data_IF_401225391223
#
_entry.id   IF_401225391223
#
_cell.length_a   1.000
_cell.length_b   1.000
_cell.length_c   1.000
_cell.angle_alpha   90.00
_cell.angle_beta   90.00
_cell.angle_gamma   90.00
#
_symmetry.space_group_name_H-M   'P 1'
#
loop_
_entity.id
_entity.type
_entity.pdbx_description
1 polymer ?
#
# COMPACT_ATOMS: atom_id res chain seq x y z
N UNK A 1 -18.29 -0.70 8.54
CA UNK A 1 -18.32 -2.45 9.25
C UNK A 1 -16.50 -2.97 9.18
N UNK A 2 -15.82 -3.40 10.44
CA UNK A 2 -14.18 -3.56 10.10
C UNK A 2 -14.00 -5.00 9.46
N UNK A 3 -14.96 -5.66 9.58
CA UNK A 3 -14.40 -6.80 8.41
C UNK A 3 -14.50 -6.47 6.91
N UNK A 4 -15.65 -5.14 6.75
CA UNK A 4 -15.30 -4.68 4.90
C UNK A 4 -14.31 -4.24 4.53
N UNK A 5 -13.24 -2.95 5.82
CA UNK A 5 -12.46 -2.53 5.30
C UNK A 5 -11.27 -3.24 5.36
N UNK A 6 -11.06 -4.46 6.30
CA UNK A 6 -9.92 -5.35 6.07
C UNK A 6 -10.46 -6.36 4.84
N UNK A 7 -11.29 -6.89 4.60
CA UNK A 7 -11.50 -7.39 3.22
C UNK A 7 -11.42 -6.42 1.84
N UNK A 8 -11.53 -4.99 1.95
CA UNK A 8 -11.34 -4.34 1.09
C UNK A 8 -9.44 -4.06 0.57
N UNK A 9 -8.82 -3.73 2.19
CA UNK A 9 -7.97 -4.17 1.70
C UNK A 9 -6.79 -5.29 1.14
N UNK A 10 -7.15 -6.05 1.58
CA UNK A 10 -6.79 -7.62 1.22
C UNK A 10 -6.84 -7.46 -0.35
N UNK A 11 -8.32 -7.11 -0.90
CA UNK A 11 -8.75 -7.31 -2.20
C UNK A 11 -7.69 -6.19 -2.75
N UNK A 12 -7.20 -5.03 -2.17
CA UNK A 12 -6.33 -3.91 -2.78
C UNK A 12 -5.00 -4.60 -3.27
N UNK A 13 -4.26 -5.27 -2.06
CA UNK A 13 -2.90 -5.77 -2.36
C UNK A 13 -3.05 -7.24 -2.97
N UNK A 14 -4.16 -7.87 -3.62
CA UNK A 14 -4.31 -9.09 -4.16
C UNK A 14 -4.25 -8.46 -5.66
N UNK A 15 -4.54 -6.88 -5.85
CA UNK A 15 -5.02 -6.42 -7.17
C UNK A 15 -3.76 -6.03 -6.86
N UNK A 16 -3.06 -5.37 -6.51
CA UNK A 16 -1.68 -4.89 -6.66
C UNK A 16 -0.37 -6.15 -7.09
N UNK A 17 -0.40 -7.13 -6.54
CA UNK A 17 0.04 -8.25 -6.66
C UNK A 17 -0.16 -8.77 -7.59
N UNK A 18 -1.67 -8.66 -8.55
CA UNK A 18 -1.63 -9.18 -9.94
C UNK A 18 -1.32 -8.25 -10.95
N UNK A 19 -1.20 -6.89 -10.26
CA UNK A 19 -1.15 -5.74 -11.05
C UNK A 19 -2.34 -5.63 -12.20
N UNK A 20 -3.39 -5.38 -11.08
CA UNK A 20 -4.64 -5.59 -12.13
C UNK A 20 -4.98 -4.08 -11.59
N UNK A 21 -4.56 -3.13 -12.66
CA UNK A 21 -4.89 -1.35 -11.72
C UNK A 21 -6.21 -1.25 -12.39
N UNK A 22 -7.08 -1.95 -13.21
CA UNK A 22 -8.73 -1.52 -12.95
C UNK A 22 -9.14 -2.03 -12.45
N UNK A 23 -9.02 -3.15 -11.27
CA UNK A 23 -9.63 -3.53 -10.11
C UNK A 23 -9.13 -2.77 -8.88
N UNK A 24 -7.82 -1.86 -8.67
CA UNK A 24 -7.06 -1.05 -7.64
C UNK A 24 -7.75 0.16 -8.21
N UNK A 25 -8.54 0.35 -9.04
CA UNK A 25 -9.61 1.77 -9.57
C UNK A 25 -10.54 1.76 -8.79
N UNK A 26 -11.01 0.64 -9.01
CA UNK A 26 -12.80 0.37 -8.43
C UNK A 26 -12.30 1.03 -6.48
N UNK A 27 -11.26 0.31 -6.21
CA UNK A 27 -11.48 0.43 -4.97
C UNK A 27 -10.82 1.32 -4.09
N UNK A 28 -10.19 2.39 -5.12
CA UNK A 28 -9.56 4.00 -4.66
C UNK A 28 -10.64 4.59 -5.13
N UNK A 29 -10.53 5.88 -4.07
CA UNK A 29 -11.08 7.34 -4.40
C UNK A 29 -10.79 7.47 -5.27
N UNK A 30 -10.98 8.87 -5.97
CA UNK A 30 -10.91 9.36 -6.73
C UNK A 30 -9.87 10.33 -6.34
N UNK A 31 -9.67 11.06 -5.19
CA UNK A 31 -8.65 12.10 -4.63
C UNK A 31 -7.88 11.53 -3.96
N UNK A 32 -7.73 10.16 -4.01
CA UNK A 32 -7.06 8.82 -3.09
C UNK A 32 -5.41 10.00 -3.37
N UNK A 33 -4.70 9.79 -2.01
CA UNK A 33 -3.31 10.17 -1.86
C UNK A 33 -2.36 8.62 -1.39
N UNK A 34 -1.26 8.47 -2.13
CA UNK A 34 -0.28 7.78 -1.67
C UNK A 34 0.67 8.81 -1.19
N UNK A 35 0.51 8.22 -0.12
CA UNK A 35 2.15 8.87 0.95
C UNK A 35 3.60 7.98 0.96
N UNK A 36 4.38 8.23 -0.18
CA UNK A 36 5.13 7.50 -0.42
C UNK A 36 6.10 7.64 0.35
N UNK A 37 6.72 9.19 0.95
CA UNK A 37 7.57 9.96 1.46
C UNK A 37 9.04 9.03 1.98
N UNK A 38 8.41 8.32 2.82
CA UNK A 38 8.96 7.66 3.64
C UNK A 38 10.36 6.31 2.45
N UNK A 39 9.98 6.11 1.72
CA UNK A 39 10.99 5.45 0.70
C UNK A 39 12.25 5.57 0.76
N UNK A 40 12.82 5.13 0.55
CA UNK A 40 14.47 4.83 0.38
C UNK A 40 14.97 5.11 -0.97
N UNK A 41 13.61 5.08 -1.68
CA UNK A 41 14.27 5.11 -3.23
C UNK A 41 14.02 6.72 -4.17
N UNK A 42 14.24 6.47 -5.38
CA UNK A 42 14.23 7.82 -5.97
C UNK A 42 12.74 8.11 -6.17
N UNK A 43 11.94 7.24 -6.17
CA UNK A 43 10.73 6.70 -6.42
C UNK A 43 9.43 8.16 -4.94
N UNK A 44 10.56 8.39 -3.69
CA UNK A 44 9.86 8.97 -2.15
C UNK A 44 9.14 10.44 -2.90
N UNK A 45 8.37 10.65 -2.10
CA UNK A 45 7.42 11.36 -2.60
C UNK A 45 5.78 11.20 -2.30
N UNK A 46 4.77 12.11 -3.06
CA UNK A 46 3.57 12.23 -1.87
C UNK A 46 2.42 12.39 -3.33
N UNK A 47 2.18 11.10 -3.21
CA UNK A 47 1.21 11.33 -5.24
C UNK A 47 -0.22 11.86 -5.15
N UNK A 48 -1.43 12.55 -5.30
CA UNK A 48 -2.27 13.08 -5.23
C UNK A 48 -3.00 12.65 -6.71
N UNK A 49 -4.40 11.34 -6.56
CA UNK A 49 -5.34 11.69 -7.02
C UNK A 49 -5.15 10.29 -8.06
N UNK A 50 -6.12 9.29 -8.40
CA UNK A 50 -6.18 8.31 -8.84
C UNK A 50 -5.15 8.11 -10.13
N UNK A 51 -5.17 9.31 -11.16
CA UNK A 51 -4.21 8.99 -11.90
C UNK A 51 -2.95 9.38 -11.89
N UNK A 52 -2.49 9.89 -10.97
CA UNK A 52 -1.24 10.37 -10.49
C UNK A 52 -1.07 9.07 -9.72
N UNK A 53 -1.29 8.26 -8.89
CA UNK A 53 -0.97 7.12 -8.20
C UNK A 53 -1.23 6.00 -8.83
N UNK A 54 -1.89 5.65 -9.89
CA UNK A 54 -1.69 5.02 -10.61
C UNK A 54 -0.52 4.95 -11.79
N UNK A 55 -0.34 5.87 -12.33
CA UNK A 55 0.68 5.93 -13.26
C UNK A 55 2.28 6.06 -12.39
N UNK A 56 2.31 6.24 -11.04
CA UNK A 56 3.43 5.46 -9.94
C UNK A 56 3.54 4.36 -10.12
N UNK A 57 2.28 3.47 -9.67
CA UNK A 57 2.51 1.95 -9.97
C UNK A 57 2.88 1.17 -10.72
N UNK A 58 2.31 1.90 -11.92
CA UNK A 58 2.74 1.44 -13.26
C UNK A 58 4.09 1.67 -13.53
N UNK A 59 4.76 2.79 -13.19
CA UNK A 59 6.13 2.70 -13.27
C UNK A 59 6.90 2.07 -12.43
N UNK A 60 6.70 2.18 -11.01
CA UNK A 60 7.62 1.49 -10.15
C UNK A 60 7.21 -0.02 -10.47
N UNK A 61 5.89 -0.58 -10.40
CA UNK A 61 6.07 -2.01 -10.70
C UNK A 61 6.48 -2.43 -11.97
N UNK A 62 7.02 -1.34 -12.97
CA UNK A 62 7.50 -1.77 -14.42
C UNK A 62 8.65 -1.93 -14.31
N UNK A 63 9.38 -1.37 -13.39
CA UNK A 63 10.96 -1.29 -13.06
C UNK A 63 11.50 -2.48 -12.47
N UNK A 64 10.88 -3.12 -12.00
CA UNK A 64 11.13 -4.66 -11.74
C UNK A 64 10.38 -5.69 -12.49
N UNK A 65 10.92 -6.90 -12.18
CA UNK A 65 10.35 -7.83 -12.78
C UNK A 65 9.02 -8.51 -12.29
N UNK A 66 9.27 -8.82 -11.22
CA UNK A 66 8.29 -9.40 -9.94
C UNK A 66 8.21 -8.65 -8.34
N UNK A 67 7.13 -8.18 -8.38
CA UNK A 67 6.89 -7.01 -6.61
C UNK A 67 5.73 -7.86 -6.18
N UNK A 68 6.00 -8.58 -5.20
CA UNK A 68 5.31 -8.97 -4.32
C UNK A 68 4.82 -8.84 -3.14
N UNK A 69 3.89 -8.43 -2.55
CA UNK A 69 3.59 -7.90 -1.05
C UNK A 69 2.78 -9.15 -0.19
N UNK A 70 3.72 -9.30 0.98
CA UNK A 70 2.73 -10.26 1.78
C UNK A 70 2.36 -10.11 3.06
N UNK A 71 1.17 -9.64 3.39
CA UNK A 71 0.48 -8.83 4.60
C UNK A 71 0.78 -10.19 5.73
N UNK A 72 1.53 -9.64 6.90
CA UNK A 72 1.97 -10.60 7.77
C UNK A 72 0.57 -10.38 8.59
N UNK A 73 -0.50 -9.58 8.73
CA UNK A 73 -1.61 -9.20 9.65
C UNK A 73 -2.07 -7.89 9.09
N UNK A 74 -3.20 -7.78 9.30
CA UNK A 74 -4.15 -6.96 8.99
C UNK A 74 -5.02 -6.32 10.72
N UNK A 75 -4.41 -5.06 10.88
CA UNK A 75 -4.86 -4.06 12.37
C UNK A 75 -5.67 -2.83 12.26
N UNK A 76 -6.81 -2.78 12.12
CA UNK A 76 -8.32 -2.32 12.36
C UNK A 76 -7.71 -1.26 13.54
N UNK A 77 -8.20 0.57 13.05
CA UNK A 77 -7.95 1.11 14.19
C UNK A 77 -8.94 2.05 13.43
N UNK A 78 -10.29 2.36 13.68
CA UNK A 78 -11.59 3.31 13.71
C UNK A 78 -11.51 3.09 11.78
N UNK A 79 -10.94 4.09 10.58
CA UNK A 79 -11.25 3.25 9.19
C UNK A 79 -10.03 3.61 8.82
N UNK A 80 -9.59 2.90 9.96
CA UNK A 80 -7.60 2.93 9.19
C UNK A 80 -7.49 1.12 9.28
N UNK A 81 -6.41 0.44 8.79
CA UNK A 81 -5.88 -0.25 8.26
C UNK A 81 -4.63 -0.35 8.64
N UNK A 82 -3.77 -0.98 9.51
CA UNK A 82 -2.41 -1.13 9.29
C UNK A 82 -2.05 -2.51 8.65
N UNK A 83 -1.21 -2.50 7.94
CA UNK A 83 -0.55 -4.06 7.13
C UNK A 83 0.93 -3.81 7.20
N UNK A 84 1.65 -4.73 8.36
CA UNK A 84 2.55 -4.94 8.75
C UNK A 84 3.10 -6.16 7.52
N UNK A 85 4.12 -5.38 6.73
CA UNK A 85 4.24 -6.65 5.28
C UNK A 85 6.00 -7.14 4.85
N UNK A 86 5.93 -7.90 4.22
CA UNK A 86 7.18 -8.29 3.51
C UNK A 86 7.03 -8.00 2.11
N UNK A 87 8.04 -7.31 1.34
CA UNK A 87 7.60 -6.88 0.13
C UNK A 87 9.26 -7.75 -0.78
N UNK A 88 8.97 -8.77 -1.21
CA UNK A 88 9.77 -9.47 -2.25
C UNK A 88 9.36 -9.24 -3.94
N UNK A 89 10.79 -8.50 -4.00
CA UNK A 89 11.14 -7.85 -5.04
C UNK A 89 12.59 -8.27 -6.03
N UNK A 90 12.06 -8.72 -7.19
CA UNK A 90 13.18 -9.00 -8.31
C UNK A 90 13.47 -8.21 -9.34
N UNK A 91 14.73 -7.57 -9.48
CA UNK A 91 15.11 -6.96 -10.57
C UNK A 91 15.04 -7.73 -11.48
N UNK A 92 14.87 -7.05 -13.22
CA UNK A 92 15.22 -8.00 -14.57
C UNK A 92 16.43 -7.94 -14.41
N UNK A 93 17.73 -7.79 -13.06
CA UNK A 93 18.28 -8.24 -13.07
C UNK A 93 18.84 -9.64 -12.39
N UNK A 94 17.84 -10.16 -12.24
CA UNK A 94 17.09 -11.66 -11.31
C UNK A 94 18.08 -11.58 -9.92
N UNK A 95 18.20 -10.12 -9.33
CA UNK A 95 18.30 -9.71 -7.97
C UNK A 95 17.46 -9.78 -7.53
N UNK A 96 16.93 -10.56 -6.23
CA UNK A 96 16.05 -10.76 -5.39
C UNK A 96 16.02 -9.98 -4.21
N UNK A 97 15.19 -9.00 -3.77
CA UNK A 97 15.38 -8.33 -1.95
C UNK A 97 13.96 -8.43 -1.84
N UNK A 98 14.80 -8.52 -0.53
CA UNK A 98 13.59 -8.82 0.51
C UNK A 98 13.00 -7.31 1.82
N UNK A 99 11.89 -6.76 1.90
CA UNK A 99 11.70 -5.69 2.12
C UNK A 99 10.75 -5.43 3.41
N UNK A 100 10.94 -5.22 4.75
CA UNK A 100 9.96 -5.34 5.28
C UNK A 100 9.58 -4.02 5.77
N UNK A 101 8.02 -3.50 5.81
CA UNK A 101 7.38 -2.27 6.00
C UNK A 101 6.34 -2.45 6.43
N UNK A 102 5.42 -1.34 7.20
CA UNK A 102 3.89 -1.38 7.23
C UNK A 102 3.29 0.01 6.19
N UNK A 103 2.13 -0.63 5.62
CA UNK A 103 1.20 0.53 5.26
C UNK A 103 0.20 0.85 6.01
N UNK A 104 -0.42 1.82 6.07
CA UNK A 104 -1.39 2.31 6.45
C UNK A 104 -2.49 2.76 5.40
N UNK A 105 -3.50 2.18 5.32
CA UNK A 105 -5.03 2.28 4.83
C UNK A 105 -5.47 3.14 4.94
N UNK A 106 -6.07 4.38 4.77
CA UNK A 106 -7.44 5.35 5.81
C UNK A 106 -8.41 5.16 4.53
N UNK A 107 -9.67 4.54 4.94
CA UNK A 107 -10.95 4.32 3.84
C UNK A 107 -12.15 5.45 4.49
N UNK A 108 -12.73 5.64 3.68
CA UNK A 108 -14.00 6.76 3.08
C UNK A 108 -15.17 6.68 2.22
N UNK A 109 -16.22 6.18 3.38
CA UNK A 109 -17.27 5.89 2.03
C UNK A 109 -17.18 4.52 1.37
N UNK A 110 -16.39 3.79 2.12
CA UNK A 110 -16.12 2.41 1.00
C UNK A 110 -15.16 2.55 0.43
N UNK A 111 -14.18 3.18 0.27
CA UNK A 111 -13.27 3.40 -0.72
C UNK A 111 -11.40 3.71 0.04
N UNK A 112 -10.43 3.34 -0.92
CA UNK A 112 -9.59 4.02 -0.06
C UNK A 112 -9.25 5.15 -0.18
N UNK A 113 -8.90 5.86 0.73
CA UNK A 113 -8.68 7.42 0.74
C UNK A 113 -7.14 7.89 0.95
N UNK A 114 -6.54 7.31 1.21
CA UNK A 114 -5.22 7.42 1.74
C UNK A 114 -4.44 6.31 2.05
N UNK A 115 -2.90 5.89 1.43
CA UNK A 115 -2.14 5.00 1.42
C UNK A 115 -0.89 5.60 1.83
N UNK A 116 -0.47 5.07 3.18
CA UNK A 116 0.93 5.71 3.61
C UNK A 116 1.92 4.88 4.15
N UNK A 117 3.21 4.49 3.64
CA UNK A 117 4.50 3.87 4.02
C UNK A 117 5.03 4.34 5.07
N UNK A 118 5.02 3.28 6.05
CA UNK A 118 6.07 3.52 7.15
C UNK A 118 7.49 2.50 7.08
N UNK A 119 8.09 2.86 7.70
CA UNK A 119 9.31 1.70 7.50
C UNK A 119 9.15 0.70 8.46
N UNK A 120 8.84 1.41 9.78
CA UNK A 120 8.88 0.70 10.83
C UNK A 120 7.63 0.00 11.54
N UNK A 121 6.86 -1.00 12.02
CA UNK A 121 5.49 -1.64 12.51
C UNK A 121 4.92 -0.75 13.34
N UNK A 122 6.17 -0.08 14.55
CA UNK A 122 5.70 0.92 15.60
C UNK A 122 5.45 2.32 15.14
N UNK A 123 5.74 2.85 13.95
CA UNK A 123 5.60 3.98 13.45
C UNK A 123 3.82 3.92 12.83
N UNK A 124 3.72 3.30 12.46
CA UNK A 124 2.80 2.57 11.45
C UNK A 124 1.45 2.62 12.70
N UNK A 125 1.13 1.95 13.35
CA UNK A 125 0.52 2.15 14.64
C UNK A 125 0.51 3.11 15.60
N UNK A 126 1.73 3.78 15.64
CA UNK A 126 1.32 5.29 16.57
C UNK A 126 0.59 6.00 15.48
N UNK A 127 1.05 6.44 14.41
CA UNK A 127 0.33 6.76 13.54
C UNK A 127 -0.77 6.95 13.33
N UNK A 128 -1.41 5.85 14.21
CA UNK A 128 -3.30 5.15 14.05
C UNK A 128 -4.11 5.54 15.06
N UNK A 129 -2.89 6.00 16.62
CA UNK A 129 -3.08 5.86 17.51
C UNK A 129 -3.47 4.89 18.96
N UNK A 130 -2.22 3.55 17.99
CA UNK A 130 -2.13 2.34 18.75
C UNK A 130 -1.02 2.05 19.42
N UNK A 131 -0.67 1.34 20.19
CA UNK A 131 0.60 1.07 20.33
C UNK A 131 1.25 -0.65 20.44
N UNK A 132 2.41 -0.75 20.31
CA UNK A 132 3.17 -1.98 20.05
C UNK A 132 2.57 -2.70 20.89
#
# INVERSE_FOLDING_TARGET
MSDENVELVRRSIAAYNGRDFEAMGTMNGRDVELDWSASRGLEAGVYKGWEEVMRFYQNFLGTFEEVTIEPDRFIESGDSVVVPNTAQIRGRDGIETVARSALVFELRSGLIARICLYQETHEALEAVGLQD
#
